data_IF_831340072859
#
_entry.id   IF_831340072859
#
_cell.length_a   1.000
_cell.length_b   1.000
_cell.length_c   1.000
_cell.angle_alpha   90.00
_cell.angle_beta   90.00
_cell.angle_gamma   90.00
#
_symmetry.space_group_name_H-M   'P 1'
#
loop_
_entity.id
_entity.type
_entity.pdbx_description
1 polymer ?
2 non-polymer ?
3 non-polymer ?
4 non-polymer ?
5 non-polymer ?
6 water ?
#
# COMPACT_ATOMS: atom_id res chain seq x y z
N UNK A 1 -27.74 5.21 11.10
CA UNK A 1 -26.47 4.50 11.35
C UNK A 1 -25.71 4.39 10.03
N UNK A 2 -24.38 4.36 10.13
CA UNK A 2 -23.46 4.30 8.98
C UNK A 2 -23.54 5.56 8.13
N UNK A 3 -24.73 5.89 7.63
CA UNK A 3 -25.01 7.27 7.17
C UNK A 3 -24.59 8.27 8.28
N UNK A 4 -24.73 7.84 9.54
CA UNK A 4 -23.97 8.38 10.68
C UNK A 4 -22.56 8.90 10.34
N UNK A 5 -21.68 7.98 9.98
CA UNK A 5 -20.25 8.25 9.87
C UNK A 5 -19.95 9.23 8.74
N UNK A 6 -20.72 9.13 7.66
CA UNK A 6 -20.50 9.96 6.47
C UNK A 6 -20.82 11.42 6.74
N UNK A 7 -21.92 11.67 7.45
CA UNK A 7 -22.28 13.06 7.86
C UNK A 7 -21.13 13.69 8.65
N UNK A 8 -20.62 12.97 9.66
CA UNK A 8 -19.44 13.41 10.41
C UNK A 8 -18.27 13.79 9.48
N UNK A 9 -17.98 12.88 8.54
CA UNK A 9 -16.80 12.97 7.68
C UNK A 9 -16.91 14.10 6.66
N UNK A 10 -18.04 14.09 5.98
CA UNK A 10 -18.37 15.13 4.97
C UNK A 10 -18.33 16.54 5.55
N UNK A 11 -18.77 16.68 6.80
CA UNK A 11 -18.85 17.96 7.49
C UNK A 11 -17.50 18.47 7.96
N UNK A 12 -16.69 17.59 8.57
CA UNK A 12 -15.50 18.02 9.28
C UNK A 12 -14.46 18.70 8.39
N UNK A 13 -13.65 19.55 9.01
CA UNK A 13 -12.50 20.14 8.32
C UNK A 13 -11.41 19.06 8.31
N UNK A 14 -10.65 19.04 7.21
CA UNK A 14 -9.55 18.12 7.04
C UNK A 14 -8.31 18.88 7.55
N UNK A 15 -7.66 18.40 8.62
CA UNK A 15 -6.47 19.12 9.02
C UNK A 15 -5.40 19.05 7.95
N UNK A 16 -4.39 19.90 8.04
CA UNK A 16 -3.32 19.93 7.06
C UNK A 16 -2.48 18.66 7.10
N UNK A 17 -1.54 18.54 6.18
CA UNK A 17 -0.66 17.35 6.09
C UNK A 17 0.37 17.34 7.21
N UNK A 18 0.95 18.52 7.45
CA UNK A 18 1.79 18.79 8.63
C UNK A 18 1.09 18.42 9.95
N UNK A 19 -0.15 18.86 10.11
CA UNK A 19 -0.92 18.56 11.31
C UNK A 19 -1.20 17.05 11.49
N UNK A 20 -1.47 16.31 10.41
CA UNK A 20 -1.84 14.89 10.53
C UNK A 20 -0.64 13.95 10.59
N UNK A 21 0.54 14.45 10.20
CA UNK A 21 1.84 13.74 10.29
C UNK A 21 2.08 12.82 9.09
N UNK A 22 1.17 12.88 8.12
CA UNK A 22 1.15 11.94 7.01
C UNK A 22 2.34 12.01 6.05
N UNK A 23 3.05 13.12 6.06
CA UNK A 23 4.30 13.27 5.32
C UNK A 23 5.49 12.48 5.95
N UNK A 24 5.39 12.06 7.22
CA UNK A 24 6.50 11.36 7.88
C UNK A 24 6.48 9.92 7.43
N UNK A 25 7.63 9.39 7.02
CA UNK A 25 7.85 7.93 6.92
C UNK A 25 7.68 7.20 8.27
N UNK A 26 7.87 7.91 9.36
CA UNK A 26 7.73 7.38 10.70
C UNK A 26 6.28 7.35 11.19
N UNK A 27 5.35 7.83 10.36
CA UNK A 27 3.93 7.80 10.68
C UNK A 27 3.46 6.56 11.44
N UNK A 28 2.60 6.75 12.43
CA UNK A 28 1.87 5.62 13.03
C UNK A 28 0.38 5.87 13.16
N UNK A 29 -0.40 4.82 12.97
CA UNK A 29 -1.83 4.97 13.00
C UNK A 29 -2.46 4.55 14.31
N UNK A 30 -1.67 4.03 15.27
CA UNK A 30 -2.26 3.30 16.39
C UNK A 30 -3.26 4.18 17.17
N UNK A 31 -2.80 5.39 17.52
CA UNK A 31 -3.61 6.44 18.21
C UNK A 31 -4.89 6.88 17.47
N UNK A 32 -4.84 6.87 16.13
CA UNK A 32 -5.95 7.34 15.30
C UNK A 32 -7.18 6.45 15.39
N UNK A 33 -8.36 7.08 15.26
CA UNK A 33 -9.63 6.40 15.11
C UNK A 33 -9.92 6.24 13.61
N UNK A 34 -10.72 5.22 13.28
CA UNK A 34 -11.19 5.02 11.93
C UNK A 34 -11.60 6.34 11.25
N UNK A 35 -12.33 7.16 12.01
CA UNK A 35 -12.71 8.52 11.59
C UNK A 35 -11.49 9.39 11.18
N UNK A 36 -10.44 9.34 11.98
CA UNK A 36 -9.24 10.13 11.71
C UNK A 36 -8.43 9.59 10.52
N UNK A 37 -8.53 8.30 10.24
CA UNK A 37 -7.85 7.76 9.04
C UNK A 37 -8.53 8.22 7.75
N UNK A 38 -9.85 8.15 7.76
CA UNK A 38 -10.67 8.76 6.71
C UNK A 38 -10.21 10.20 6.38
N UNK A 39 -9.98 11.01 7.42
CA UNK A 39 -9.53 12.40 7.21
C UNK A 39 -8.14 12.42 6.62
N UNK A 40 -7.27 11.57 7.13
CA UNK A 40 -5.90 11.43 6.57
C UNK A 40 -5.93 11.07 5.08
N UNK A 41 -6.84 10.18 4.75
CA UNK A 41 -7.00 9.74 3.41
C UNK A 41 -7.51 10.89 2.49
N UNK A 42 -8.53 11.62 2.92
CA UNK A 42 -8.92 12.80 2.18
C UNK A 42 -7.76 13.76 1.96
N UNK A 43 -7.00 14.01 3.00
CA UNK A 43 -5.86 14.90 2.88
C UNK A 43 -4.88 14.36 1.84
N UNK A 44 -4.70 13.03 1.82
CA UNK A 44 -3.82 12.42 0.81
C UNK A 44 -4.25 12.82 -0.60
N UNK A 45 -5.55 12.70 -0.87
CA UNK A 45 -6.07 13.10 -2.17
C UNK A 45 -5.86 14.60 -2.44
N UNK A 46 -6.39 15.39 -1.52
CA UNK A 46 -6.35 16.84 -1.63
C UNK A 46 -4.92 17.34 -1.85
N UNK A 47 -4.03 17.04 -0.91
CA UNK A 47 -2.61 17.48 -1.02
C UNK A 47 -1.81 16.90 -2.20
N UNK A 48 -2.31 15.88 -2.88
CA UNK A 48 -1.67 15.42 -4.15
C UNK A 48 -2.32 16.08 -5.41
N UNK A 49 -3.18 17.09 -5.18
CA UNK A 49 -3.90 17.87 -6.22
C UNK A 49 -4.92 17.05 -6.98
N UNK A 50 -5.28 15.88 -6.46
CA UNK A 50 -6.19 14.96 -7.17
C UNK A 50 -7.63 15.43 -7.13
N UNK A 51 -8.02 16.05 -6.03
CA UNK A 51 -9.38 16.54 -5.95
C UNK A 51 -9.54 17.66 -6.96
N UNK A 52 -8.50 18.51 -7.09
CA UNK A 52 -8.57 19.61 -8.03
C UNK A 52 -8.52 19.12 -9.47
N UNK A 53 -7.40 18.47 -9.84
CA UNK A 53 -7.11 17.97 -11.21
C UNK A 53 -8.19 17.09 -11.85
N UNK A 54 -8.87 16.26 -11.05
CA UNK A 54 -9.88 15.32 -11.57
C UNK A 54 -11.27 15.62 -11.04
N UNK A 55 -11.44 16.86 -10.55
CA UNK A 55 -12.72 17.41 -10.09
C UNK A 55 -13.65 16.41 -9.44
N UNK A 56 -13.16 15.91 -8.30
CA UNK A 56 -13.87 14.94 -7.48
C UNK A 56 -14.80 15.71 -6.58
N UNK A 57 -16.02 15.21 -6.38
CA UNK A 57 -17.00 15.85 -5.46
C UNK A 57 -16.76 15.34 -4.04
N UNK A 58 -16.80 16.24 -3.05
CA UNK A 58 -16.34 15.91 -1.70
C UNK A 58 -17.17 14.81 -1.04
N UNK A 59 -18.48 14.90 -1.19
CA UNK A 59 -19.38 13.86 -0.70
C UNK A 59 -18.99 12.48 -1.27
N UNK A 60 -18.55 12.45 -2.54
CA UNK A 60 -18.25 11.19 -3.26
C UNK A 60 -16.98 10.51 -2.73
N UNK A 61 -15.88 11.25 -2.77
CA UNK A 61 -14.62 10.84 -2.12
C UNK A 61 -14.79 10.33 -0.67
N UNK A 62 -15.60 11.00 0.15
CA UNK A 62 -15.92 10.54 1.52
C UNK A 62 -16.59 9.17 1.53
N UNK A 63 -17.57 8.99 0.67
CA UNK A 63 -18.32 7.74 0.62
C UNK A 63 -17.47 6.61 0.02
N UNK A 64 -16.60 6.96 -0.92
CA UNK A 64 -15.64 5.98 -1.45
C UNK A 64 -14.71 5.50 -0.33
N UNK A 65 -14.20 6.44 0.45
CA UNK A 65 -13.24 6.09 1.49
C UNK A 65 -13.85 5.15 2.51
N UNK A 66 -15.08 5.41 2.91
CA UNK A 66 -15.74 4.58 3.93
C UNK A 66 -16.15 3.23 3.39
N UNK A 67 -16.55 3.22 2.12
CA UNK A 67 -16.80 1.98 1.40
C UNK A 67 -15.56 1.12 1.25
N UNK A 68 -14.42 1.76 1.03
CA UNK A 68 -13.15 1.02 0.98
C UNK A 68 -12.87 0.44 2.36
N UNK A 69 -12.86 1.28 3.38
CA UNK A 69 -12.69 0.85 4.78
C UNK A 69 -13.67 -0.27 5.26
N UNK A 70 -14.94 -0.11 4.90
CA UNK A 70 -15.98 -1.09 5.16
C UNK A 70 -15.65 -2.46 4.62
N UNK A 71 -14.94 -2.51 3.49
CA UNK A 71 -14.71 -3.75 2.74
C UNK A 71 -13.50 -4.58 3.10
N UNK A 72 -12.79 -4.13 4.13
CA UNK A 72 -11.78 -4.93 4.79
C UNK A 72 -12.43 -5.64 5.96
N UNK A 73 -11.75 -6.64 6.50
CA UNK A 73 -12.27 -7.36 7.64
C UNK A 73 -11.51 -6.99 8.93
N UNK A 74 -12.20 -6.36 9.89
CA UNK A 74 -11.59 -6.09 11.21
C UNK A 74 -11.16 -7.39 11.89
N UNK A 75 -11.91 -8.47 11.72
CA UNK A 75 -11.54 -9.77 12.31
C UNK A 75 -10.18 -10.34 11.85
N UNK A 76 -9.64 -9.85 10.72
CA UNK A 76 -8.28 -10.22 10.27
C UNK A 76 -7.23 -9.31 10.93
N UNK A 77 -6.16 -9.90 11.43
CA UNK A 77 -5.20 -9.23 12.33
C UNK A 77 -4.31 -8.22 11.65
N UNK A 78 -3.62 -8.63 10.59
CA UNK A 78 -2.83 -7.66 9.79
C UNK A 78 -3.48 -7.19 8.46
N UNK A 79 -3.97 -8.13 7.65
CA UNK A 79 -4.52 -7.77 6.34
C UNK A 79 -5.92 -7.15 6.44
N UNK A 80 -5.94 -5.89 6.88
CA UNK A 80 -7.18 -5.13 7.22
C UNK A 80 -7.04 -3.69 6.78
N UNK A 81 -8.08 -2.90 7.02
CA UNK A 81 -8.10 -1.51 6.61
C UNK A 81 -6.88 -0.70 7.04
N UNK A 82 -6.33 -0.97 8.22
CA UNK A 82 -5.18 -0.16 8.71
C UNK A 82 -3.92 -0.44 7.92
N UNK A 83 -3.74 -1.69 7.52
CA UNK A 83 -2.66 -2.03 6.61
C UNK A 83 -2.75 -1.24 5.30
N UNK A 84 -3.93 -1.25 4.68
CA UNK A 84 -4.16 -0.52 3.44
C UNK A 84 -3.95 0.99 3.56
N UNK A 85 -4.48 1.55 4.65
CA UNK A 85 -4.31 2.95 4.99
C UNK A 85 -2.83 3.30 5.13
N UNK A 86 -2.10 2.54 5.93
CA UNK A 86 -0.62 2.70 6.03
C UNK A 86 0.14 2.62 4.69
N UNK A 87 -0.29 1.72 3.83
CA UNK A 87 0.33 1.57 2.52
C UNK A 87 0.13 2.88 1.71
N UNK A 88 -1.09 3.37 1.70
CA UNK A 88 -1.38 4.65 1.07
C UNK A 88 -0.57 5.77 1.71
N UNK A 89 -0.52 5.77 3.05
CA UNK A 89 0.26 6.77 3.78
C UNK A 89 1.71 6.74 3.30
N UNK A 90 2.29 5.55 3.28
CA UNK A 90 3.66 5.39 2.80
C UNK A 90 3.84 5.91 1.36
N UNK A 91 2.85 5.64 0.50
CA UNK A 91 2.85 6.12 -0.87
C UNK A 91 2.77 7.65 -0.86
N UNK A 92 1.94 8.22 0.03
CA UNK A 92 1.92 9.69 0.23
C UNK A 92 3.33 10.24 0.52
N UNK A 93 3.90 9.75 1.63
CA UNK A 93 5.25 10.11 2.09
C UNK A 93 6.32 9.97 1.03
N UNK A 94 6.31 8.84 0.35
CA UNK A 94 7.29 8.61 -0.72
C UNK A 94 7.15 9.60 -1.86
N UNK A 95 5.93 10.01 -2.17
CA UNK A 95 5.75 11.02 -3.19
C UNK A 95 6.26 12.40 -2.70
N UNK A 96 5.90 12.79 -1.49
CA UNK A 96 6.25 14.12 -0.99
C UNK A 96 7.66 14.14 -0.44
N UNK A 97 7.88 13.50 0.71
CA UNK A 97 9.19 13.50 1.36
C UNK A 97 10.25 12.87 0.44
N UNK A 98 9.97 11.66 -0.05
CA UNK A 98 10.86 10.96 -0.99
C UNK A 98 10.99 11.54 -2.40
N UNK A 99 10.24 12.63 -2.67
CA UNK A 99 10.32 13.45 -3.89
C UNK A 99 10.11 12.65 -5.17
N UNK A 100 9.09 11.79 -5.15
CA UNK A 100 8.77 10.99 -6.32
C UNK A 100 7.61 11.61 -7.13
N UNK A 101 6.75 12.41 -6.49
CA UNK A 101 5.70 13.16 -7.19
C UNK A 101 6.15 13.72 -8.57
N UNK A 102 7.33 14.34 -8.58
CA UNK A 102 7.91 15.03 -9.76
C UNK A 102 8.32 14.09 -10.88
N UNK A 103 8.52 12.81 -10.57
CA UNK A 103 8.91 11.79 -11.54
C UNK A 103 7.73 11.04 -12.18
N UNK A 104 6.48 11.43 -11.87
CA UNK A 104 5.29 10.69 -12.30
C UNK A 104 4.23 11.62 -12.83
N UNK A 105 3.35 11.07 -13.66
CA UNK A 105 2.16 11.77 -14.19
C UNK A 105 1.06 11.81 -13.14
N UNK A 106 0.04 12.62 -13.38
CA UNK A 106 -1.06 12.77 -12.41
C UNK A 106 -1.93 11.55 -12.38
N UNK A 107 -2.14 10.95 -13.54
CA UNK A 107 -2.94 9.73 -13.64
C UNK A 107 -2.23 8.61 -12.95
N UNK A 108 -0.94 8.51 -13.17
CA UNK A 108 -0.11 7.55 -12.46
C UNK A 108 -0.27 7.64 -10.94
N UNK A 109 -0.12 8.85 -10.42
CA UNK A 109 -0.26 9.09 -9.00
C UNK A 109 -1.65 8.68 -8.54
N UNK A 110 -2.68 9.15 -9.26
CA UNK A 110 -4.07 8.86 -8.93
C UNK A 110 -4.30 7.39 -8.81
N UNK A 111 -3.81 6.65 -9.79
CA UNK A 111 -3.99 5.20 -9.82
C UNK A 111 -3.23 4.47 -8.69
N UNK A 112 -2.01 4.93 -8.36
CA UNK A 112 -1.24 4.34 -7.26
C UNK A 112 -1.90 4.54 -5.91
N UNK A 113 -2.46 5.72 -5.69
CA UNK A 113 -3.10 5.95 -4.40
C UNK A 113 -4.35 5.09 -4.26
N UNK A 114 -5.19 5.06 -5.30
CA UNK A 114 -6.37 4.23 -5.29
C UNK A 114 -5.97 2.77 -5.19
N UNK A 115 -4.89 2.40 -5.86
CA UNK A 115 -4.42 1.01 -5.78
C UNK A 115 -4.04 0.66 -4.38
N UNK A 116 -3.17 1.50 -3.79
CA UNK A 116 -2.56 1.21 -2.49
C UNK A 116 -3.64 0.99 -1.42
N UNK A 117 -4.60 1.91 -1.41
CA UNK A 117 -5.77 1.85 -0.55
C UNK A 117 -6.63 0.63 -0.75
N UNK A 118 -6.63 0.14 -1.98
CA UNK A 118 -7.55 -0.89 -2.39
C UNK A 118 -6.89 -2.24 -2.51
N UNK A 119 -5.60 -2.33 -2.24
CA UNK A 119 -4.78 -3.42 -2.75
C UNK A 119 -4.96 -4.76 -2.01
N UNK A 120 -5.62 -4.77 -0.86
CA UNK A 120 -5.97 -6.04 -0.17
C UNK A 120 -7.44 -6.12 0.16
N UNK A 121 -8.29 -5.44 -0.59
CA UNK A 121 -9.75 -5.46 -0.31
C UNK A 121 -10.25 -6.85 -0.10
N UNK A 122 -11.05 -7.02 0.94
CA UNK A 122 -11.73 -8.28 1.24
C UNK A 122 -10.80 -9.44 1.65
N UNK A 123 -9.52 -9.16 1.97
CA UNK A 123 -8.54 -10.20 2.37
C UNK A 123 -9.09 -10.93 3.60
N UNK A 124 -9.04 -12.25 3.62
CA UNK A 124 -9.66 -13.04 4.69
C UNK A 124 -8.71 -13.62 5.71
N UNK A 125 -7.42 -13.59 5.43
CA UNK A 125 -6.40 -14.04 6.38
C UNK A 125 -5.49 -14.99 5.66
N UNK A 126 -4.20 -14.91 5.94
CA UNK A 126 -3.21 -15.59 5.10
C UNK A 126 -3.33 -17.11 5.07
N UNK A 127 -3.70 -17.72 6.19
CA UNK A 127 -3.79 -19.18 6.26
C UNK A 127 -5.23 -19.65 6.04
N UNK A 128 -6.05 -18.81 5.42
CA UNK A 128 -7.49 -18.94 5.49
C UNK A 128 -8.09 -18.62 4.13
N UNK A 129 -7.65 -19.37 3.12
CA UNK A 129 -7.99 -19.09 1.72
C UNK A 129 -9.34 -19.77 1.29
N UNK A 130 -10.45 -19.09 1.62
CA UNK A 130 -11.82 -19.38 1.11
C UNK A 130 -11.99 -18.82 -0.31
N UNK A 131 -11.27 -17.75 -0.62
CA UNK A 131 -11.19 -17.23 -1.98
C UNK A 131 -10.56 -18.31 -2.89
N UNK A 132 -9.45 -18.92 -2.45
CA UNK A 132 -8.83 -20.03 -3.19
C UNK A 132 -9.80 -21.20 -3.43
N UNK A 133 -10.29 -21.84 -2.36
CA UNK A 133 -11.01 -23.12 -2.45
C UNK A 133 -12.32 -23.08 -3.24
N UNK A 134 -13.22 -22.14 -2.91
CA UNK A 134 -14.50 -21.97 -3.63
C UNK A 134 -14.34 -20.96 -4.78
N UNK A 135 -13.60 -21.43 -5.78
CA UNK A 135 -13.26 -20.72 -7.02
C UNK A 135 -13.33 -21.80 -8.09
N UNK A 136 -13.24 -21.43 -9.36
CA UNK A 136 -13.13 -22.46 -10.39
C UNK A 136 -11.73 -23.08 -10.31
N UNK A 137 -11.66 -24.42 -10.13
CA UNK A 137 -10.38 -25.08 -10.35
C UNK A 137 -10.06 -24.86 -11.81
N UNK A 138 -8.78 -24.88 -12.17
CA UNK A 138 -8.23 -24.10 -13.29
C UNK A 138 -7.70 -22.76 -12.72
N UNK A 139 -7.84 -22.61 -11.40
CA UNK A 139 -6.81 -21.99 -10.56
C UNK A 139 -5.75 -23.04 -10.15
N UNK A 140 -4.98 -23.50 -11.13
CA UNK A 140 -3.75 -24.28 -10.95
C UNK A 140 -2.63 -23.72 -11.82
N UNK A 141 -2.97 -23.15 -12.99
CA UNK A 141 -2.09 -22.20 -13.71
C UNK A 141 -1.34 -21.34 -12.71
N UNK A 142 -1.97 -21.09 -11.56
CA UNK A 142 -1.39 -20.40 -10.42
C UNK A 142 -0.80 -19.09 -10.87
N UNK A 143 -1.71 -18.24 -11.32
CA UNK A 143 -1.41 -16.85 -11.60
C UNK A 143 -1.03 -16.11 -10.31
N UNK A 144 -1.06 -16.76 -9.13
CA UNK A 144 -0.70 -16.23 -7.77
C UNK A 144 -1.41 -14.92 -7.49
N UNK A 145 -1.14 -13.92 -8.37
CA UNK A 145 -2.15 -12.96 -8.77
C UNK A 145 -3.32 -13.89 -8.95
N UNK A 146 -4.08 -14.02 -7.88
CA UNK A 146 -5.36 -14.69 -7.84
C UNK A 146 -6.16 -14.14 -6.67
N UNK A 147 -5.53 -14.04 -5.51
CA UNK A 147 -5.96 -13.14 -4.45
C UNK A 147 -6.00 -11.72 -4.97
N UNK A 148 -4.93 -11.35 -5.67
CA UNK A 148 -4.76 -10.03 -6.17
C UNK A 148 -5.75 -9.75 -7.26
N UNK A 149 -6.23 -10.75 -7.98
CA UNK A 149 -7.33 -10.52 -8.92
C UNK A 149 -8.63 -10.27 -8.19
N UNK A 150 -8.83 -10.95 -7.04
CA UNK A 150 -9.98 -10.69 -6.16
C UNK A 150 -10.01 -9.25 -5.66
N UNK A 151 -8.84 -8.81 -5.18
CA UNK A 151 -8.67 -7.45 -4.68
C UNK A 151 -9.03 -6.43 -5.73
N UNK A 152 -8.53 -6.60 -6.95
CA UNK A 152 -8.87 -5.69 -8.02
C UNK A 152 -10.35 -5.79 -8.41
N UNK A 153 -10.90 -7.00 -8.48
CA UNK A 153 -12.33 -7.11 -8.66
C UNK A 153 -13.06 -6.14 -7.71
N UNK A 154 -12.73 -6.22 -6.43
CA UNK A 154 -13.40 -5.46 -5.38
C UNK A 154 -13.12 -3.98 -5.48
N UNK A 155 -11.89 -3.62 -5.78
CA UNK A 155 -11.53 -2.23 -6.09
C UNK A 155 -12.42 -1.62 -7.18
N UNK A 156 -12.57 -2.34 -8.29
CA UNK A 156 -13.44 -1.93 -9.39
C UNK A 156 -14.92 -1.90 -9.01
N UNK A 157 -15.36 -2.93 -8.30
CA UNK A 157 -16.71 -2.92 -7.75
C UNK A 157 -17.07 -1.61 -7.02
N UNK A 158 -16.19 -1.14 -6.13
CA UNK A 158 -16.48 0.02 -5.30
C UNK A 158 -16.43 1.28 -6.17
N UNK A 159 -15.33 1.43 -6.89
CA UNK A 159 -15.17 2.47 -7.92
C UNK A 159 -16.40 2.72 -8.77
N UNK A 160 -17.03 1.63 -9.18
CA UNK A 160 -18.20 1.69 -10.02
C UNK A 160 -19.46 2.01 -9.23
N UNK A 161 -19.54 1.57 -7.98
CA UNK A 161 -20.73 1.77 -7.11
C UNK A 161 -21.33 3.19 -7.13
N UNK A 162 -22.68 3.27 -7.11
CA UNK A 162 -23.35 4.59 -7.09
C UNK A 162 -23.03 5.29 -5.78
N UNK A 163 -22.71 6.57 -5.89
CA UNK A 163 -22.20 7.33 -4.77
C UNK A 163 -20.69 7.45 -4.77
N UNK A 164 -20.00 6.46 -5.34
CA UNK A 164 -18.58 6.23 -5.04
C UNK A 164 -17.62 6.51 -6.21
N UNK A 165 -18.13 7.08 -7.30
CA UNK A 165 -17.38 7.08 -8.55
C UNK A 165 -16.43 8.30 -8.61
N UNK A 166 -15.39 8.23 -7.79
CA UNK A 166 -14.39 9.28 -7.68
C UNK A 166 -13.64 9.55 -8.97
N UNK A 167 -13.69 8.62 -9.93
CA UNK A 167 -13.09 8.82 -11.25
C UNK A 167 -14.04 9.34 -12.34
N UNK A 168 -15.29 9.63 -12.01
CA UNK A 168 -16.23 10.16 -13.00
C UNK A 168 -15.84 11.51 -13.60
N UNK A 169 -14.95 12.25 -12.97
CA UNK A 169 -14.48 13.47 -13.58
C UNK A 169 -13.47 13.24 -14.68
N UNK A 170 -13.12 11.98 -14.96
CA UNK A 170 -12.14 11.69 -15.99
C UNK A 170 -12.83 11.53 -17.33
N UNK A 171 -12.06 11.80 -18.38
CA UNK A 171 -12.44 11.49 -19.75
C UNK A 171 -12.27 10.00 -19.92
N UNK A 172 -12.98 9.48 -20.90
CA UNK A 172 -13.01 8.05 -21.18
C UNK A 172 -11.60 7.54 -21.45
N UNK A 173 -10.75 8.34 -22.10
CA UNK A 173 -9.35 7.95 -22.32
C UNK A 173 -8.53 7.91 -21.02
N UNK A 174 -8.71 8.93 -20.20
CA UNK A 174 -8.11 9.00 -18.87
C UNK A 174 -8.58 7.87 -17.97
N UNK A 175 -9.89 7.61 -17.95
CA UNK A 175 -10.41 6.52 -17.14
C UNK A 175 -9.78 5.19 -17.50
N UNK A 176 -9.69 4.90 -18.80
CA UNK A 176 -9.08 3.66 -19.31
C UNK A 176 -7.63 3.49 -18.90
N UNK A 177 -6.83 4.51 -19.11
CA UNK A 177 -5.44 4.49 -18.70
C UNK A 177 -5.30 4.27 -17.18
N UNK A 178 -6.07 5.03 -16.39
CA UNK A 178 -6.03 4.97 -14.92
C UNK A 178 -6.29 3.57 -14.38
N UNK A 179 -7.42 3.01 -14.77
CA UNK A 179 -7.79 1.63 -14.43
C UNK A 179 -6.78 0.57 -14.84
N UNK A 180 -6.19 0.72 -16.03
CA UNK A 180 -5.11 -0.14 -16.48
C UNK A 180 -4.06 -0.24 -15.41
N UNK A 181 -3.64 0.93 -14.90
CA UNK A 181 -2.55 1.03 -13.97
C UNK A 181 -2.96 0.56 -12.57
N UNK A 182 -4.21 0.80 -12.18
CA UNK A 182 -4.68 0.31 -10.90
C UNK A 182 -4.56 -1.20 -10.92
N UNK A 183 -4.97 -1.81 -12.02
CA UNK A 183 -4.86 -3.25 -12.20
C UNK A 183 -3.41 -3.71 -12.02
N UNK A 184 -2.48 -3.06 -12.70
CA UNK A 184 -1.08 -3.46 -12.63
C UNK A 184 -0.54 -3.22 -11.25
N UNK A 185 -0.92 -2.10 -10.67
CA UNK A 185 -0.52 -1.75 -9.33
C UNK A 185 -0.95 -2.78 -8.28
N UNK A 186 -2.22 -3.22 -8.33
CA UNK A 186 -2.71 -4.22 -7.35
C UNK A 186 -2.10 -5.61 -7.63
N UNK A 187 -1.90 -5.96 -8.88
CA UNK A 187 -1.38 -7.28 -9.19
C UNK A 187 0.06 -7.33 -8.87
N UNK A 188 0.72 -6.17 -8.89
CA UNK A 188 2.10 -6.07 -8.48
C UNK A 188 2.31 -6.43 -7.01
N UNK A 189 1.27 -6.29 -6.18
CA UNK A 189 1.35 -6.61 -4.74
C UNK A 189 1.41 -8.12 -4.45
N UNK A 190 1.35 -8.95 -5.47
CA UNK A 190 1.67 -10.37 -5.35
C UNK A 190 3.19 -10.47 -5.34
N UNK A 191 3.72 -11.10 -4.30
CA UNK A 191 5.17 -11.11 -4.11
C UNK A 191 5.92 -11.99 -5.09
N UNK A 192 5.28 -13.07 -5.54
CA UNK A 192 5.75 -13.88 -6.66
C UNK A 192 6.07 -13.03 -7.86
N UNK A 193 5.20 -12.09 -8.19
CA UNK A 193 5.45 -11.16 -9.29
C UNK A 193 6.65 -10.26 -9.02
N UNK A 194 6.77 -9.76 -7.79
CA UNK A 194 7.92 -8.90 -7.41
C UNK A 194 9.26 -9.63 -7.56
N UNK A 195 9.33 -10.83 -7.00
CA UNK A 195 10.50 -11.73 -7.14
C UNK A 195 10.89 -11.96 -8.62
N UNK A 196 9.90 -12.17 -9.46
CA UNK A 196 10.09 -12.47 -10.86
C UNK A 196 10.57 -11.27 -11.67
N UNK A 197 10.28 -10.05 -11.23
CA UNK A 197 10.62 -8.83 -11.98
C UNK A 197 11.73 -7.95 -11.39
N UNK A 198 12.11 -8.18 -10.13
CA UNK A 198 13.10 -7.30 -9.48
C UNK A 198 14.52 -7.32 -10.07
N UNK A 199 14.95 -8.48 -10.54
CA UNK A 199 16.22 -8.64 -11.24
C UNK A 199 16.33 -7.54 -12.26
N UNK A 200 15.38 -7.47 -13.19
CA UNK A 200 15.39 -6.44 -14.24
C UNK A 200 15.55 -5.03 -13.64
N UNK A 201 14.79 -4.75 -12.59
CA UNK A 201 14.88 -3.47 -11.88
C UNK A 201 16.27 -3.20 -11.28
N UNK A 202 16.89 -4.22 -10.68
CA UNK A 202 18.22 -4.09 -10.05
C UNK A 202 19.33 -4.06 -11.09
N UNK A 203 19.21 -4.87 -12.14
CA UNK A 203 20.16 -4.80 -13.25
C UNK A 203 20.26 -3.36 -13.75
N UNK A 204 19.13 -2.75 -14.07
CA UNK A 204 19.08 -1.37 -14.60
C UNK A 204 19.70 -0.32 -13.67
N UNK A 205 19.60 -0.57 -12.37
CA UNK A 205 20.24 0.27 -11.36
C UNK A 205 21.75 -0.02 -11.31
N UNK A 206 22.11 -1.30 -11.22
CA UNK A 206 23.50 -1.78 -11.21
C UNK A 206 24.24 -1.32 -12.46
N UNK A 207 23.75 -1.73 -13.64
CA UNK A 207 24.31 -1.31 -14.94
C UNK A 207 24.03 0.15 -15.31
N UNK A 208 23.30 0.89 -14.48
CA UNK A 208 23.15 2.33 -14.66
C UNK A 208 22.41 2.70 -15.97
N UNK A 209 21.49 1.84 -16.39
CA UNK A 209 20.76 2.03 -17.65
C UNK A 209 19.34 2.57 -17.39
N UNK A 210 19.07 2.98 -16.16
CA UNK A 210 17.69 3.20 -15.72
C UNK A 210 17.10 4.49 -16.29
N UNK A 211 15.84 4.43 -16.75
CA UNK A 211 15.22 5.55 -17.48
C UNK A 211 13.67 5.50 -17.50
N UNK A 212 13.06 6.39 -16.71
CA UNK A 212 11.59 6.47 -16.60
C UNK A 212 10.83 6.97 -17.83
N UNK A 213 11.53 7.58 -18.79
CA UNK A 213 10.89 7.98 -20.05
C UNK A 213 10.58 6.74 -20.88
N UNK A 214 11.29 5.63 -20.64
CA UNK A 214 10.93 4.34 -21.26
C UNK A 214 9.65 3.86 -20.60
N UNK A 215 8.53 3.78 -21.36
CA UNK A 215 7.28 3.37 -20.72
C UNK A 215 7.35 2.03 -19.97
N UNK A 216 8.18 1.11 -20.46
CA UNK A 216 8.34 -0.18 -19.80
C UNK A 216 8.98 -0.06 -18.43
N UNK A 217 10.04 0.76 -18.34
CA UNK A 217 10.72 1.04 -17.05
C UNK A 217 9.89 1.89 -16.06
N UNK A 218 8.90 2.62 -16.57
CA UNK A 218 7.87 3.30 -15.75
C UNK A 218 7.04 2.27 -14.97
N UNK A 219 6.37 1.38 -15.71
CA UNK A 219 5.51 0.34 -15.15
C UNK A 219 6.20 -0.53 -14.11
N UNK A 220 7.40 -0.94 -14.47
CA UNK A 220 8.30 -1.65 -13.58
C UNK A 220 8.46 -0.90 -12.29
N UNK A 221 8.86 0.36 -12.39
CA UNK A 221 9.08 1.16 -11.20
C UNK A 221 7.80 1.23 -10.34
N UNK A 222 6.64 1.39 -10.99
CA UNK A 222 5.39 1.48 -10.25
C UNK A 222 5.07 0.20 -9.49
N UNK A 223 5.47 -0.96 -10.02
CA UNK A 223 5.23 -2.25 -9.34
C UNK A 223 6.08 -2.35 -8.08
N UNK A 224 7.28 -1.80 -8.21
CA UNK A 224 8.32 -1.82 -7.18
C UNK A 224 7.98 -0.83 -6.09
N UNK A 225 7.46 0.33 -6.48
CA UNK A 225 6.96 1.31 -5.53
C UNK A 225 5.81 0.80 -4.71
N UNK A 226 4.85 0.16 -5.36
CA UNK A 226 3.72 -0.50 -4.68
C UNK A 226 4.20 -1.51 -3.66
N UNK A 227 5.19 -2.35 -4.02
CA UNK A 227 5.71 -3.35 -3.11
C UNK A 227 6.38 -2.62 -1.93
N UNK A 228 7.14 -1.58 -2.24
CA UNK A 228 7.85 -0.83 -1.20
C UNK A 228 6.89 -0.36 -0.14
N UNK A 229 5.78 0.25 -0.60
CA UNK A 229 4.76 0.78 0.30
C UNK A 229 4.08 -0.34 1.08
N UNK A 230 3.71 -1.42 0.39
CA UNK A 230 3.01 -2.60 0.98
C UNK A 230 3.79 -3.25 2.14
N UNK A 231 5.10 -3.29 2.01
CA UNK A 231 5.98 -3.83 3.02
C UNK A 231 6.36 -2.80 4.08
N UNK A 232 6.03 -1.53 3.88
CA UNK A 232 6.73 -0.44 4.60
C UNK A 232 6.68 -0.43 6.13
N UNK A 233 5.78 -1.19 6.73
CA UNK A 233 5.80 -1.38 8.18
C UNK A 233 7.13 -1.92 8.65
N UNK A 234 7.78 -2.72 7.82
CA UNK A 234 9.09 -3.26 8.11
C UNK A 234 10.12 -2.13 8.36
N UNK A 235 9.86 -0.93 7.82
CA UNK A 235 10.76 0.20 7.97
C UNK A 235 10.48 1.07 9.21
N UNK A 236 9.39 0.79 9.95
CA UNK A 236 8.94 1.71 11.00
C UNK A 236 9.90 1.80 12.18
N UNK A 237 9.86 2.95 12.92
CA UNK A 237 10.57 3.05 14.19
C UNK A 237 10.39 1.78 14.97
N UNK A 238 11.46 1.28 15.57
CA UNK A 238 11.44 -0.01 16.24
C UNK A 238 10.14 -0.41 16.99
N UNK A 239 9.70 0.42 17.96
CA UNK A 239 8.54 0.00 18.76
C UNK A 239 7.21 -0.11 18.02
N UNK A 240 7.10 0.53 16.85
CA UNK A 240 5.93 0.35 15.96
C UNK A 240 6.07 -0.98 15.25
N UNK A 241 7.21 -1.15 14.56
CA UNK A 241 7.56 -2.38 13.82
C UNK A 241 7.31 -3.63 14.67
N UNK A 242 7.75 -3.61 15.92
CA UNK A 242 7.53 -4.74 16.83
C UNK A 242 6.06 -5.12 17.01
N UNK A 243 5.22 -4.12 17.13
CA UNK A 243 3.80 -4.33 17.27
C UNK A 243 3.20 -4.86 15.97
N UNK A 244 3.70 -4.36 14.85
CA UNK A 244 3.17 -4.77 13.57
C UNK A 244 3.57 -6.22 13.32
N UNK A 245 4.85 -6.55 13.56
CA UNK A 245 5.29 -7.94 13.57
C UNK A 245 4.41 -8.85 14.42
N UNK A 246 3.83 -8.30 15.45
CA UNK A 246 2.95 -9.05 16.35
C UNK A 246 1.68 -9.42 15.64
N UNK A 247 1.09 -8.45 14.94
CA UNK A 247 -0.14 -8.71 14.19
C UNK A 247 0.13 -9.72 13.08
N UNK A 248 1.15 -9.44 12.27
CA UNK A 248 1.61 -10.37 11.23
C UNK A 248 1.68 -11.77 11.79
N UNK A 249 2.30 -11.90 12.97
CA UNK A 249 2.51 -13.20 13.59
C UNK A 249 1.19 -13.86 14.03
N UNK A 250 0.33 -13.09 14.68
CA UNK A 250 -1.02 -13.57 15.00
C UNK A 250 -1.68 -14.23 13.79
N UNK A 251 -1.76 -13.48 12.70
CA UNK A 251 -2.37 -13.96 11.45
C UNK A 251 -1.62 -15.16 10.90
N UNK A 252 -0.30 -15.09 10.85
CA UNK A 252 0.51 -16.19 10.31
C UNK A 252 0.49 -17.49 11.13
N UNK A 253 0.04 -17.45 12.39
CA UNK A 253 -0.22 -18.67 13.18
C UNK A 253 -1.73 -19.05 13.30
N UNK A 254 -2.64 -18.08 13.35
CA UNK A 254 -4.07 -18.32 13.78
C UNK A 254 -5.15 -18.34 12.69
N UNK A 255 -4.80 -18.84 11.50
CA UNK A 255 -5.71 -18.85 10.32
C UNK A 255 -6.19 -17.42 9.89
N UNK A 274 9.34 -21.24 20.93
CA UNK A 274 8.62 -21.17 19.67
C UNK A 274 7.44 -20.19 19.73
N UNK A 275 7.41 -19.39 20.80
CA UNK A 275 6.49 -18.28 20.96
C UNK A 275 6.78 -17.13 19.93
N UNK A 276 6.81 -15.89 20.44
CA UNK A 276 7.58 -14.78 19.85
C UNK A 276 9.04 -15.20 19.57
N UNK A 277 9.51 -16.23 20.24
CA UNK A 277 10.75 -16.94 19.89
C UNK A 277 11.06 -17.04 18.38
N UNK A 278 10.15 -17.62 17.59
CA UNK A 278 10.41 -17.76 16.15
C UNK A 278 10.54 -16.40 15.44
N UNK A 279 9.75 -15.43 15.89
CA UNK A 279 9.54 -14.20 15.14
C UNK A 279 10.84 -13.50 14.71
N UNK A 280 11.77 -13.24 15.66
CA UNK A 280 12.98 -12.49 15.28
C UNK A 280 13.75 -13.05 14.07
N UNK A 281 14.06 -14.34 14.12
CA UNK A 281 14.73 -15.02 13.00
C UNK A 281 13.95 -14.81 11.68
N UNK A 282 12.63 -14.93 11.75
CA UNK A 282 11.75 -14.80 10.58
C UNK A 282 11.66 -13.37 10.02
N UNK A 283 11.73 -12.37 10.90
CA UNK A 283 11.75 -10.98 10.45
C UNK A 283 13.03 -10.71 9.69
N UNK A 284 14.11 -11.25 10.21
CA UNK A 284 15.39 -11.04 9.58
C UNK A 284 15.41 -11.80 8.26
N UNK A 285 14.88 -13.00 8.23
CA UNK A 285 14.79 -13.75 7.01
C UNK A 285 14.11 -12.94 5.93
N UNK A 286 12.93 -12.42 6.29
CA UNK A 286 12.09 -11.67 5.40
C UNK A 286 12.73 -10.38 4.89
N UNK A 287 13.45 -9.72 5.80
CA UNK A 287 14.20 -8.51 5.51
C UNK A 287 15.25 -8.81 4.45
N UNK A 288 16.13 -9.75 4.78
CA UNK A 288 17.22 -10.19 3.91
C UNK A 288 16.75 -10.71 2.58
N UNK A 289 15.76 -11.60 2.60
CA UNK A 289 15.21 -12.21 1.38
C UNK A 289 14.50 -11.22 0.48
N UNK A 290 13.86 -10.24 1.06
CA UNK A 290 12.96 -9.42 0.28
C UNK A 290 13.16 -7.92 0.40
N UNK A 291 13.19 -7.41 1.62
CA UNK A 291 13.02 -5.97 1.81
C UNK A 291 14.27 -5.21 1.51
N UNK A 292 15.39 -5.64 2.06
CA UNK A 292 16.65 -4.88 1.97
C UNK A 292 16.96 -4.34 0.58
N UNK A 293 16.93 -5.21 -0.42
CA UNK A 293 17.46 -4.89 -1.75
C UNK A 293 16.55 -3.87 -2.44
N UNK A 294 15.26 -4.04 -2.22
CA UNK A 294 14.25 -3.14 -2.74
C UNK A 294 14.45 -1.71 -2.23
N UNK A 295 14.52 -1.53 -0.91
CA UNK A 295 14.70 -0.20 -0.35
C UNK A 295 16.09 0.36 -0.65
N UNK A 296 17.07 -0.48 -0.99
CA UNK A 296 18.33 0.00 -1.54
C UNK A 296 18.13 0.63 -2.92
N UNK A 297 17.47 -0.13 -3.80
CA UNK A 297 17.21 0.32 -5.16
C UNK A 297 16.36 1.58 -5.22
N UNK A 298 15.29 1.60 -4.44
CA UNK A 298 14.45 2.79 -4.35
C UNK A 298 15.28 4.04 -3.99
N UNK A 299 16.18 3.87 -3.03
CA UNK A 299 17.05 4.94 -2.60
C UNK A 299 18.03 5.41 -3.71
N UNK A 300 18.54 4.51 -4.55
CA UNK A 300 19.36 4.95 -5.71
C UNK A 300 18.54 5.87 -6.65
N UNK A 301 17.32 5.46 -6.96
CA UNK A 301 16.38 6.22 -7.80
C UNK A 301 16.06 7.57 -7.19
N UNK A 302 15.93 7.62 -5.86
CA UNK A 302 15.70 8.87 -5.12
C UNK A 302 16.14 8.73 -3.68
N UNK A 303 17.29 9.32 -3.32
CA UNK A 303 17.85 9.06 -1.98
C UNK A 303 17.22 9.92 -0.86
N UNK A 304 16.08 10.53 -1.13
CA UNK A 304 15.20 11.01 -0.05
C UNK A 304 14.31 9.90 0.51
N UNK A 305 14.26 8.77 -0.18
CA UNK A 305 13.61 7.54 0.33
C UNK A 305 14.45 6.73 1.32
N UNK A 306 15.72 7.12 1.45
CA UNK A 306 16.67 6.60 2.48
C UNK A 306 16.13 6.36 3.87
N UNK A 307 15.18 7.20 4.34
CA UNK A 307 14.57 6.91 5.62
C UNK A 307 13.92 5.53 5.72
N UNK A 308 13.48 4.97 4.61
CA UNK A 308 12.94 3.61 4.61
C UNK A 308 14.07 2.61 4.72
N UNK A 309 15.11 2.78 3.92
CA UNK A 309 16.28 1.87 4.01
C UNK A 309 16.84 1.82 5.42
N UNK A 310 17.01 3.02 5.98
CA UNK A 310 17.57 3.20 7.28
C UNK A 310 16.70 2.47 8.28
N UNK A 311 15.39 2.64 8.17
CA UNK A 311 14.48 2.00 9.08
C UNK A 311 14.52 0.50 8.95
N UNK A 312 14.64 0.04 7.70
CA UNK A 312 14.66 -1.38 7.44
C UNK A 312 15.89 -2.00 8.10
N UNK A 313 17.02 -1.34 7.95
CA UNK A 313 18.28 -1.83 8.51
C UNK A 313 18.36 -1.82 10.02
N UNK A 314 17.88 -0.71 10.60
CA UNK A 314 17.83 -0.55 12.06
C UNK A 314 16.94 -1.60 12.68
N UNK A 315 15.82 -1.89 12.01
CA UNK A 315 14.93 -2.97 12.43
C UNK A 315 15.64 -4.31 12.39
N UNK A 316 16.54 -4.47 11.42
CA UNK A 316 17.30 -5.72 11.24
C UNK A 316 18.32 -5.97 12.35
N UNK A 317 19.11 -4.96 12.64
CA UNK A 317 20.02 -4.96 13.78
C UNK A 317 19.25 -5.43 15.02
N UNK A 318 18.11 -4.79 15.26
CA UNK A 318 17.29 -5.03 16.45
C UNK A 318 16.66 -6.43 16.49
N UNK A 319 16.16 -6.93 15.36
CA UNK A 319 15.67 -8.31 15.29
C UNK A 319 16.83 -9.33 15.32
N UNK A 320 17.99 -8.98 14.75
CA UNK A 320 19.16 -9.85 14.81
C UNK A 320 19.65 -10.02 16.24
N UNK A 321 19.80 -8.90 16.95
CA UNK A 321 20.31 -8.89 18.31
C UNK A 321 19.44 -9.72 19.24
N UNK A 322 18.13 -9.50 19.18
CA UNK A 322 17.17 -10.28 19.93
C UNK A 322 17.22 -11.72 19.52
N UNK A 323 17.33 -11.95 18.23
CA UNK A 323 17.34 -13.33 17.68
C UNK A 323 18.46 -14.16 18.27
N UNK A 324 19.58 -13.53 18.63
CA UNK A 324 20.72 -14.21 19.23
C UNK A 324 20.55 -14.55 20.73
N UNK A 325 19.31 -14.71 21.19
CA UNK A 325 18.98 -15.05 22.57
C UNK A 325 19.67 -14.04 23.49
N UNK A 326 19.23 -12.78 23.37
CA UNK A 326 19.87 -11.62 24.03
C UNK A 326 20.02 -11.72 25.56
#
# INVERSE_FOLDING_TARGET
>A
EETRELQSLAAAVVPSAQTLKITDFSFSDFELSDLETALCTIRMFTDLNLVQNFQMKHEVLCRWILSVKKNYRKNVAYHNWRHAFNTAQCMFAALKAGKIQNKLTDLEILALLIAALSHDLDHRGVNNSYIQRSEHPLAQLYCHSIMEHHHFDQCLMILNSPGNQILSGLSIEEYKTTLKIIKQAILATDLALYIKRRGEFFELIRKNQFNLEDPHQKELFLAMLMTACDLSAITKPWPIQQRIAELVATEFFDQGDRERKELNIEPTDLMNREKKNKIPSMQVGFIDAICLQLYEALTHVSEDCFPLLDGCRKNRQKWQALAEQQ
#
